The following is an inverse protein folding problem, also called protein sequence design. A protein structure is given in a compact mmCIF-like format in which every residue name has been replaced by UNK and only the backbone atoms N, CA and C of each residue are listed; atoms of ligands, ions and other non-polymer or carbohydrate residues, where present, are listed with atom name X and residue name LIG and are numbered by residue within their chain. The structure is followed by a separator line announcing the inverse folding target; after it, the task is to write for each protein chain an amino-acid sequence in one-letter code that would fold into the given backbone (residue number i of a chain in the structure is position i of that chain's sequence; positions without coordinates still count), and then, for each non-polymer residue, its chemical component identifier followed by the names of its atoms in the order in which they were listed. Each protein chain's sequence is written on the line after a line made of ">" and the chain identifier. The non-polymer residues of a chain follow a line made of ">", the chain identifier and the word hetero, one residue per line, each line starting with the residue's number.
data_IF_235246284483
#
_entry.id   IF_235246284483
#
_cell.length_a   1.000
_cell.length_b   1.000
_cell.length_c   1.000
_cell.angle_alpha   90.00
_cell.angle_beta   90.00
_cell.angle_gamma   90.00
#
_symmetry.space_group_name_H-M   'P 1'
#
loop_
_entity.id
_entity.type
_entity.pdbx_description
1 polymer ?
#
# COMPACT_ATOMS: atom_id res chain seq x y z
N UNK A 1 -56.23 -3.93 22.49
CA UNK A 1 -55.49 -4.57 22.01
C UNK A 1 -54.63 -3.40 20.93
N UNK A 2 -53.54 -3.34 21.54
CA UNK A 2 -51.88 -2.00 21.25
C UNK A 2 -51.15 -2.77 20.62
N UNK A 3 -50.52 -2.81 19.51
CA UNK A 3 -48.99 -3.57 18.96
C UNK A 3 -48.22 -2.50 19.81
N UNK A 4 -47.25 -2.95 20.56
CA UNK A 4 -45.90 -2.70 21.04
C UNK A 4 -44.99 -2.75 19.75
N UNK A 5 -44.75 -1.41 19.17
CA UNK A 5 -44.00 -1.57 18.11
C UNK A 5 -42.44 -1.60 18.86
N UNK A 6 -41.59 -2.48 18.74
CA UNK A 6 -40.28 -2.60 18.80
C UNK A 6 -39.72 -2.15 17.86
N UNK A 7 -38.74 -0.82 18.05
CA UNK A 7 -37.73 -0.02 17.75
C UNK A 7 -36.71 -0.38 17.68
N UNK A 8 -35.88 -1.67 16.56
CA UNK A 8 -34.29 -1.67 17.22
C UNK A 8 -33.41 -0.57 16.39
N UNK A 9 -32.62 -0.66 17.43
CA UNK A 9 -31.79 0.41 17.18
C UNK A 9 -30.99 -0.04 16.30
N UNK A 10 -30.99 0.24 14.81
CA UNK A 10 -29.45 0.04 13.91
C UNK A 10 -28.08 0.67 13.93
N UNK A 11 -27.56 0.05 14.71
CA UNK A 11 -26.23 0.20 14.95
C UNK A 11 -25.14 0.38 13.63
N UNK A 12 -25.26 1.86 12.87
CA UNK A 12 -24.28 1.94 11.87
C UNK A 12 -22.76 1.85 12.49
N UNK A 13 -22.28 0.59 12.61
CA UNK A 13 -20.59 0.86 12.60
C UNK A 13 -19.90 1.74 11.55
N UNK A 14 -19.56 2.30 11.84
CA UNK A 14 -18.87 3.85 11.07
C UNK A 14 -17.69 3.36 11.19
N UNK A 15 -16.95 2.64 10.25
CA UNK A 15 -15.52 2.12 10.27
C UNK A 15 -14.61 3.35 10.06
N UNK A 16 -13.94 3.72 11.60
CA UNK A 16 -13.17 4.76 11.88
C UNK A 16 -12.03 4.37 10.88
N UNK A 17 -11.68 4.95 9.70
CA UNK A 17 -10.49 4.63 9.27
C UNK A 17 -9.53 5.19 9.94
N UNK A 18 -8.18 4.37 10.56
CA UNK A 18 -6.88 5.13 11.61
C UNK A 18 -6.50 6.29 11.38
N UNK A 19 -6.71 6.89 11.88
CA UNK A 19 -5.99 8.63 11.12
C UNK A 19 -4.21 8.19 11.74
N UNK A 20 -3.83 7.51 12.40
CA UNK A 20 -2.49 7.57 12.50
C UNK A 20 -2.09 6.59 11.25
N UNK A 21 -2.56 6.15 11.12
CA UNK A 21 -2.30 5.24 9.53
C UNK A 21 -1.59 3.65 10.25
N UNK A 22 -1.47 3.08 8.95
CA UNK A 22 -0.94 1.73 9.84
C UNK A 22 0.69 1.46 9.10
N UNK A 23 1.36 1.38 10.47
CA UNK A 23 2.73 0.82 10.18
C UNK A 23 3.03 -0.54 9.57
N UNK A 24 3.91 -0.68 8.72
CA UNK A 24 4.45 -1.23 7.90
C UNK A 24 5.91 -1.74 8.37
N UNK A 25 6.49 -2.76 8.80
CA UNK A 25 7.80 -2.84 9.14
C UNK A 25 8.53 -3.41 7.46
N UNK A 26 9.81 -3.06 7.50
CA UNK A 26 10.47 -3.73 5.96
C UNK A 26 10.95 -4.82 6.19
N UNK A 27 10.47 -5.95 5.64
CA UNK A 27 11.61 -7.27 5.41
C UNK A 27 12.42 -7.75 4.96
N UNK A 28 12.10 -6.84 3.38
CA UNK A 28 12.81 -7.45 2.37
C UNK A 28 14.11 -6.40 2.35
N UNK A 29 15.02 -6.89 2.03
CA UNK A 29 16.37 -6.27 1.77
C UNK A 29 16.28 -4.73 1.32
N UNK A 30 15.60 -4.57 -0.08
CA UNK A 30 14.66 -3.54 -0.87
C UNK A 30 14.65 -2.77 -0.42
N UNK A 31 13.67 -3.18 1.02
CA UNK A 31 12.43 -2.53 1.31
C UNK A 31 13.10 -1.92 2.50
N UNK A 32 14.36 -2.32 3.26
CA UNK A 32 15.15 -1.44 4.26
C UNK A 32 15.84 -0.75 4.01
N UNK A 33 16.54 -0.89 2.70
CA UNK A 33 17.71 0.18 1.96
C UNK A 33 16.61 0.86 1.63
N UNK A 34 15.63 0.90 0.57
CA UNK A 34 15.66 1.87 -0.13
C UNK A 34 14.26 2.38 1.04
N UNK A 35 12.71 2.11 1.38
CA UNK A 35 11.85 2.59 1.71
C UNK A 35 12.01 2.81 3.28
N UNK A 36 12.73 2.08 3.76
CA UNK A 36 12.39 1.27 5.29
C UNK A 36 11.00 1.14 5.72
N UNK A 37 10.63 1.61 7.40
CA UNK A 37 9.48 1.43 7.22
C UNK A 37 8.49 2.04 6.57
N UNK A 38 7.22 1.78 6.37
CA UNK A 38 6.61 2.68 6.28
C UNK A 38 5.25 2.94 6.51
N UNK A 39 4.45 4.25 6.69
CA UNK A 39 3.47 4.51 7.71
C UNK A 39 2.53 4.77 5.99
N UNK A 40 1.30 3.38 6.20
CA UNK A 40 0.51 3.51 5.32
C UNK A 40 -0.96 4.15 5.56
N UNK A 41 -2.04 5.09 5.31
CA UNK A 41 -2.72 5.64 5.66
C UNK A 41 -4.11 5.32 4.41
N UNK A 42 -5.21 5.88 4.18
CA UNK A 42 -5.97 5.59 2.72
C UNK A 42 -5.85 7.05 1.64
N UNK A 43 -4.82 7.89 2.00
CA UNK A 43 -4.41 8.91 1.12
C UNK A 43 -3.21 9.24 1.24
N UNK A 44 -2.33 8.57 1.73
CA UNK A 44 -1.13 8.70 1.93
C UNK A 44 -0.17 7.39 2.43
N UNK A 45 1.22 7.39 1.52
CA UNK A 45 2.53 6.68 2.08
C UNK A 45 3.44 7.35 2.66
N UNK A 46 3.79 6.92 3.60
CA UNK A 46 5.25 8.19 4.04
C UNK A 46 5.87 7.09 4.16
N UNK A 47 7.26 7.16 3.28
CA UNK A 47 8.63 6.62 3.89
C UNK A 47 9.15 6.90 4.95
N UNK A 48 10.28 6.03 5.42
CA UNK A 48 10.98 6.07 6.02
C UNK A 48 12.05 7.43 6.10
N UNK A 49 12.18 8.59 6.86
CA UNK A 49 13.14 9.54 6.26
C UNK A 49 11.78 10.71 6.37
N UNK A 50 10.40 10.08 6.43
CA UNK A 50 9.55 11.45 6.12
C UNK A 50 8.75 11.84 4.73
N UNK A 51 9.48 11.36 3.62
CA UNK A 51 9.27 11.58 2.64
C UNK A 51 7.90 10.59 2.57
N UNK A 52 6.91 11.39 1.40
CA UNK A 52 5.72 10.50 1.21
C UNK A 52 4.95 11.21 -0.39
N UNK A 53 4.69 9.81 -0.88
CA UNK A 53 3.20 9.62 -1.70
C UNK A 53 1.61 10.04 -1.64
N UNK A 54 1.09 11.00 -1.93
CA UNK A 54 -0.28 10.92 -1.38
C UNK A 54 -0.32 10.42 -2.63
N UNK A 55 -1.53 9.61 -2.07
CA UNK A 55 -2.66 8.39 -2.55
C UNK A 55 -3.86 8.91 -2.97
N UNK A 56 -4.62 8.71 -4.75
CA UNK A 56 -6.08 8.80 -4.61
C UNK A 56 -6.28 7.72 -5.85
N UNK A 57 -7.72 7.52 -5.48
CA UNK A 57 -8.80 7.15 -6.74
C UNK A 57 -8.41 5.72 -6.50
N UNK A 58 -8.75 4.97 -4.86
CA UNK A 58 -8.60 3.89 -5.01
C UNK A 58 -9.36 3.20 -5.80
N UNK A 59 -8.83 1.45 -6.29
CA UNK A 59 -9.40 1.30 -7.17
C UNK A 59 -9.02 -0.50 -6.22
N UNK A 60 -9.87 -1.49 -6.35
CA UNK A 60 -10.21 -2.60 -5.89
C UNK A 60 -9.96 -3.37 -7.16
N UNK A 61 -8.93 -4.68 -7.18
CA UNK A 61 -8.42 -4.95 -8.09
C UNK A 61 -8.52 -6.79 -7.58
N UNK A 62 -9.96 -7.63 -7.92
CA UNK A 62 -9.92 -8.71 -7.11
C UNK A 62 -8.97 -9.80 -7.69
N UNK A 63 -8.22 -9.71 -9.03
CA UNK A 63 -7.52 -10.72 -9.46
C UNK A 63 -6.13 -10.10 -9.96
N UNK A 64 -5.59 -9.13 -9.05
CA UNK A 64 -4.04 -8.66 -9.33
C UNK A 64 -3.23 -9.45 -10.06
N UNK A 65 -2.25 -9.57 -10.47
CA UNK A 65 -1.25 -10.51 -11.00
C UNK A 65 -0.33 -10.49 -10.08
N UNK A 66 0.21 -10.91 -8.94
CA UNK A 66 1.99 -10.69 -8.19
C UNK A 66 2.07 -12.02 -7.52
N UNK A 67 3.32 -12.90 -7.90
CA UNK A 67 3.80 -13.82 -7.49
C UNK A 67 3.14 -15.12 -8.10
N UNK A 68 2.81 -15.05 -9.40
CA UNK A 68 2.01 -16.15 -10.23
C UNK A 68 0.98 -16.47 -10.21
N UNK A 69 0.26 -15.66 -9.35
CA UNK A 69 -1.09 -16.16 -8.46
C UNK A 69 -2.27 -14.64 -8.46
N UNK A 70 -3.31 -14.80 -8.72
CA UNK A 70 -4.07 -13.86 -8.69
C UNK A 70 -4.70 -13.68 -6.74
N UNK A 71 -4.38 -12.05 -6.63
CA UNK A 71 -4.38 -12.06 -5.45
C UNK A 71 -5.03 -10.78 -5.61
N UNK A 72 -6.23 -10.36 -3.92
CA UNK A 72 -6.80 -9.19 -3.96
C UNK A 72 -5.82 -8.22 -3.95
N UNK A 73 -6.26 -7.13 -4.58
CA UNK A 73 -5.25 -5.68 -4.19
C UNK A 73 -6.48 -4.24 -4.31
N UNK A 74 -5.20 -3.53 -4.09
CA UNK A 74 -5.90 -1.73 -3.96
C UNK A 74 -5.01 -0.76 -4.90
N UNK A 75 -5.39 -0.26 -5.82
CA UNK A 75 -4.34 0.55 -6.63
C UNK A 75 -4.81 1.52 -6.33
N UNK A 76 -3.61 2.43 -6.63
CA UNK A 76 -3.92 4.37 -6.12
C UNK A 76 -3.35 4.69 -7.41
N UNK A 77 -3.70 5.86 -7.62
CA UNK A 77 -2.89 6.80 -8.81
C UNK A 77 -2.32 7.63 -7.68
N UNK A 78 -0.96 8.28 -7.77
CA UNK A 78 -0.23 9.14 -7.40
C UNK A 78 -0.66 10.44 -7.89
N UNK A 79 -1.66 11.66 -6.65
CA UNK A 79 -1.93 12.78 -6.89
C UNK A 79 -0.93 13.79 -7.57
N UNK A 80 0.40 13.83 -7.26
CA UNK A 80 1.07 14.79 -7.59
C UNK A 80 2.60 13.34 -7.81
N UNK A 81 2.62 12.93 -9.42
CA UNK A 81 3.46 11.91 -9.52
C UNK A 81 5.28 12.39 -9.29
N UNK A 82 5.60 11.73 -8.35
CA UNK A 82 6.99 12.14 -7.92
C UNK A 82 7.65 10.72 -7.37
N UNK A 83 9.02 11.31 -7.18
CA UNK A 83 10.15 10.27 -7.20
C UNK A 83 10.79 10.60 -6.43
N UNK A 84 10.92 10.32 -4.73
CA UNK A 84 11.60 11.45 -3.66
C UNK A 84 12.46 10.07 -4.06
N UNK A 85 13.94 11.13 -3.20
CA UNK A 85 15.13 10.32 -2.89
C UNK A 85 14.76 10.01 -0.92
N UNK A 86 14.91 8.90 -1.59
CA UNK A 86 14.82 7.72 0.07
C UNK A 86 15.86 7.55 0.66
N UNK A 87 15.68 6.57 1.45
CA UNK A 87 17.20 5.93 2.27
C UNK A 87 18.27 5.88 1.35
N UNK A 88 19.49 5.82 1.79
CA UNK A 88 20.61 5.85 1.07
C UNK A 88 20.77 6.43 -0.55
N UNK A 89 19.68 7.60 -0.46
CA UNK A 89 20.03 7.98 -1.39
C UNK A 89 18.85 7.47 -2.86
N UNK A 90 18.62 6.20 -2.80
CA UNK A 90 17.44 5.64 -3.33
C UNK A 90 16.60 6.54 -4.14
N UNK A 91 15.65 5.55 -5.09
CA UNK A 91 14.24 6.24 -5.27
C UNK A 91 13.33 4.82 -5.71
N UNK A 92 11.85 5.05 -5.19
CA UNK A 92 11.21 3.98 -6.37
C UNK A 92 11.62 3.47 -7.33
N UNK A 93 11.70 4.22 -8.56
CA UNK A 93 11.46 4.31 -10.14
C UNK A 93 12.74 4.54 -10.86
N UNK A 94 13.36 5.74 -10.07
CA UNK A 94 14.58 6.43 -11.00
C UNK A 94 15.63 5.81 -10.37
N UNK A 95 17.12 6.06 -10.55
CA UNK A 95 18.21 5.65 -10.38
C UNK A 95 18.59 7.13 -10.07
N UNK A 96 19.74 7.58 -10.48
CA UNK A 96 20.61 8.61 -10.85
C UNK A 96 19.34 10.24 -11.10
N UNK A 97 18.66 9.83 -12.04
CA UNK A 97 17.90 10.41 -12.54
C UNK A 97 16.26 10.22 -12.02
N UNK A 98 15.19 11.32 -11.42
CA UNK A 98 13.59 10.71 -11.11
C UNK A 98 13.20 10.59 -12.44
N UNK A 99 12.20 9.26 -11.83
CA UNK A 99 11.36 8.30 -12.90
C UNK A 99 10.06 8.77 -12.35
N UNK A 100 8.55 9.34 -12.12
CA UNK A 100 7.96 9.89 -11.45
C UNK A 100 6.77 8.32 -11.24
N UNK A 101 6.95 7.80 -10.06
CA UNK A 101 5.66 7.33 -9.64
C UNK A 101 4.61 7.80 -9.46
N UNK A 102 3.46 6.85 -10.74
CA UNK A 102 2.02 7.52 -11.05
C UNK A 102 1.29 6.32 -10.54
N UNK A 103 1.25 5.18 -10.00
CA UNK A 103 0.90 4.10 -9.62
C UNK A 103 1.31 3.43 -8.54
N UNK A 104 0.87 3.24 -6.97
CA UNK A 104 1.09 1.98 -5.95
C UNK A 104 -0.30 1.38 -5.96
N UNK A 105 0.47 0.34 -5.72
CA UNK A 105 -0.57 -1.41 -5.38
C UNK A 105 0.01 -1.74 -4.12
N UNK A 106 -1.15 -1.82 -3.55
CA UNK A 106 -0.86 -2.40 -1.81
C UNK A 106 -1.38 -4.07 -1.98
N UNK A 107 -1.10 -5.00 -1.57
CA UNK A 107 -1.62 -6.16 -1.16
C UNK A 107 -1.15 -7.33 -0.26
N UNK A 108 -2.27 -8.14 0.45
CA UNK A 108 -1.37 -8.58 1.10
C UNK A 108 -1.32 -10.01 0.01
N UNK A 109 0.48 -10.28 0.27
CA UNK A 109 1.15 -11.60 -0.82
C UNK A 109 0.55 -12.32 0.42
N UNK A 110 1.09 -13.73 -0.49
CA UNK A 110 0.78 -15.46 0.05
C UNK A 110 1.82 -15.43 1.17
N UNK A 111 1.38 -16.03 2.23
CA UNK A 111 1.74 -16.39 3.68
C UNK A 111 3.05 -17.32 3.62
N UNK A 112 4.10 -17.28 3.66
CA UNK A 112 5.04 -18.15 3.82
C UNK A 112 5.56 -18.82 5.43
N UNK A 113 5.93 -20.03 5.67
CA UNK A 113 6.55 -20.09 6.72
C UNK A 113 7.42 -18.84 7.71
N UNK A 114 6.86 -18.43 8.95
CA UNK A 114 7.58 -17.44 9.60
C UNK A 114 7.10 -15.93 9.37
N UNK A 115 6.56 -15.92 8.10
CA UNK A 115 5.45 -14.89 8.19
C UNK A 115 4.50 -14.31 9.20
N UNK A 116 4.27 -13.60 9.71
CA UNK A 116 3.15 -12.51 11.11
C UNK A 116 2.24 -12.00 10.37
N UNK A 117 2.69 -11.18 9.57
CA UNK A 117 1.47 -10.45 8.57
C UNK A 117 2.06 -9.93 7.36
N UNK A 118 1.88 -10.78 6.62
CA UNK A 118 2.85 -10.21 5.49
C UNK A 118 1.82 -8.86 4.45
N UNK A 119 2.67 -8.07 4.02
CA UNK A 119 2.11 -6.91 3.33
C UNK A 119 3.20 -6.47 1.94
N UNK A 120 2.43 -6.10 0.71
CA UNK A 120 3.48 -5.82 -0.37
C UNK A 120 2.98 -4.64 -0.92
N UNK A 121 4.04 -3.95 -1.36
CA UNK A 121 4.08 -2.65 -1.80
C UNK A 121 4.36 -2.71 -3.89
N UNK A 122 3.70 -2.41 -5.01
CA UNK A 122 4.84 -2.10 -6.01
C UNK A 122 4.14 -0.87 -6.39
N UNK A 123 5.30 -0.40 -6.75
CA UNK A 123 5.45 1.37 -7.57
C UNK A 123 5.44 1.08 -8.92
N UNK A 124 4.71 1.57 -9.56
CA UNK A 124 5.06 2.08 -11.05
C UNK A 124 4.81 3.51 -11.49
N UNK A 125 5.57 3.77 -12.74
CA UNK A 125 5.78 4.81 -13.53
C UNK A 125 4.75 4.50 -14.85
N UNK A 126 4.58 5.74 -15.46
CA UNK A 126 3.76 6.11 -16.54
C UNK A 126 2.29 5.97 -16.55
N UNK A 127 1.48 5.83 -17.50
CA UNK A 127 0.17 5.88 -17.26
C UNK A 127 -0.76 4.75 -17.81
N UNK A 128 -0.49 3.76 -18.06
CA UNK A 128 -0.86 2.62 -18.01
C UNK A 128 -1.41 2.59 -16.73
N UNK A 129 -2.66 2.19 -16.14
CA UNK A 129 -2.53 1.83 -14.85
C UNK A 129 -2.94 0.05 -14.84
N UNK A 130 -1.66 -0.06 -13.47
CA UNK A 130 -1.44 -2.02 -13.42
C UNK A 130 -2.25 -2.50 -13.15
N UNK A 131 -2.54 -3.96 -13.83
CA UNK A 131 -3.34 -4.89 -13.30
C UNK A 131 -2.02 -6.25 -12.32
N UNK A 132 -0.80 -6.50 -12.34
CA UNK A 132 -0.65 -7.54 -11.56
C UNK A 132 1.01 -6.54 -12.14
N UNK A 133 2.09 -7.15 -11.51
CA UNK A 133 3.20 -6.84 -11.21
C UNK A 133 4.63 -7.53 -12.46
N UNK A 134 3.79 -7.77 -13.40
CA UNK A 134 3.79 -8.06 -14.60
C UNK A 134 3.63 -6.80 -15.72
N UNK A 135 3.18 -6.06 -14.94
CA UNK A 135 2.51 -5.09 -15.99
C UNK A 135 3.47 -3.55 -16.46
N UNK A 136 3.27 -2.99 -17.55
CA UNK A 136 4.34 -2.32 -17.56
C UNK A 136 4.98 -0.98 -16.62
N UNK A 137 6.13 -0.60 -16.88
CA UNK A 137 6.66 0.49 -15.95
C UNK A 137 6.55 0.02 -14.28
N UNK A 138 6.96 -1.19 -13.98
CA UNK A 138 7.05 -1.56 -12.95
C UNK A 138 8.50 -1.47 -12.61
N UNK A 139 8.41 -0.09 -10.98
CA UNK A 139 9.32 -0.02 -10.50
C UNK A 139 10.33 -0.72 -9.60
N UNK A 140 9.16 -1.24 -8.53
CA UNK A 140 9.90 -2.12 -7.45
C UNK A 140 8.48 -2.64 -6.94
N UNK A 141 9.09 -3.85 -6.07
CA UNK A 141 8.24 -4.70 -5.37
C UNK A 141 9.23 -4.74 -4.23
N UNK A 142 8.23 -4.31 -2.86
CA UNK A 142 8.58 -3.87 -1.60
C UNK A 142 7.70 -4.82 -0.62
N UNK A 143 8.49 -5.66 0.25
CA UNK A 143 7.90 -6.67 1.38
C UNK A 143 8.11 -5.98 2.57
N UNK A 144 6.81 -6.36 3.67
CA UNK A 144 6.94 -5.61 4.73
C UNK A 144 6.32 -6.75 5.58
N UNK A 145 6.22 -6.60 6.68
CA UNK A 145 4.93 -7.12 8.17
C UNK A 145 4.20 -5.87 8.58
N UNK A 146 2.88 -6.25 8.32
CA UNK A 146 2.13 -5.17 9.44
C UNK A 146 3.06 -5.24 11.09
N UNK A 147 2.95 -4.15 11.68
CA UNK A 147 3.65 -3.93 12.92
C UNK A 147 2.88 -4.49 13.71
N UNK A 148 3.05 -5.20 15.51
CA UNK A 148 1.86 -5.07 16.04
C UNK A 148 1.48 -3.61 16.47
N UNK A 149 0.22 -3.90 16.95
CA UNK A 149 -0.33 -2.74 17.37
C UNK A 149 0.11 -2.12 18.38
N UNK A 150 0.55 -0.96 18.55
CA UNK A 150 1.66 -0.47 20.04
C UNK A 150 0.49 -0.97 21.31
N UNK A 151 0.58 -1.98 22.28
CA UNK A 151 -0.21 -1.90 23.51
C UNK A 151 -0.10 -1.15 24.34
#
# INVERSE_FOLDING_TARGET
>A
MLPALLVLPILCATGRADPAGRQWQAISNTAASITGDITVTPDRITFAGGHALILSQPTALPRFRAEGSPVAATRYRVASPADPILLNGNRLCGGRTPVPVTYIVLWTPRKFAGDTAPRSLAAFSGTTPPTGTDSPGLCGTFRYEASPAAR
#
